data_IF_063875669534
#
_entry.id   IF_063875669534
#
_cell.length_a   1.000
_cell.length_b   1.000
_cell.length_c   1.000
_cell.angle_alpha   90.00
_cell.angle_beta   90.00
_cell.angle_gamma   90.00
#
_symmetry.space_group_name_H-M   'P 1'
#
loop_
_entity.id
_entity.type
_entity.pdbx_description
1 polymer ?
#
# COMPACT_ATOMS: atom_id res chain seq x y z
N UNK A 1 -18.50 29.23 -18.74
CA UNK A 1 -18.23 28.27 -18.46
C UNK A 1 -19.12 28.02 -17.06
N UNK A 2 -19.95 27.71 -16.89
CA UNK A 2 -20.78 27.11 -15.61
C UNK A 2 -19.86 26.32 -14.23
N UNK A 3 -18.90 26.46 -13.31
CA UNK A 3 -18.68 25.50 -11.97
C UNK A 3 -19.29 24.45 -11.66
N UNK A 4 -19.14 23.18 -11.97
CA UNK A 4 -19.87 22.18 -11.28
C UNK A 4 -19.71 22.20 -9.94
N UNK A 5 -21.03 21.72 -9.37
CA UNK A 5 -20.96 21.61 -8.07
C UNK A 5 -20.61 20.22 -7.16
N UNK A 6 -19.27 20.31 -7.23
CA UNK A 6 -18.74 19.12 -6.31
C UNK A 6 -18.28 19.22 -5.04
N UNK A 7 -18.41 17.90 -4.55
CA UNK A 7 -17.25 17.93 -3.30
C UNK A 7 -16.47 16.78 -3.08
N UNK A 8 -15.49 17.13 -2.05
CA UNK A 8 -14.46 15.99 -2.31
C UNK A 8 -14.01 15.60 -0.99
N UNK A 9 -13.90 14.43 -0.69
CA UNK A 9 -13.30 14.13 0.77
C UNK A 9 -12.12 13.06 0.58
N UNK A 10 -10.91 13.41 1.50
CA UNK A 10 -9.91 11.94 1.20
C UNK A 10 -9.95 11.84 2.56
N UNK A 11 -9.26 10.51 3.03
CA UNK A 11 -8.56 9.98 4.24
C UNK A 11 -7.27 9.28 4.46
N UNK A 12 -6.47 10.03 4.80
CA UNK A 12 -5.04 9.97 4.91
C UNK A 12 -4.45 10.37 6.29
N UNK A 13 -3.73 9.79 7.38
CA UNK A 13 -3.06 9.78 8.01
C UNK A 13 -1.46 9.81 7.46
N UNK A 14 -0.71 11.21 7.00
CA UNK A 14 0.81 11.19 6.48
C UNK A 14 2.02 11.15 7.77
N UNK A 15 2.68 9.82 7.44
CA UNK A 15 3.81 10.24 9.04
C UNK A 15 4.79 10.92 7.69
N UNK A 16 4.99 11.67 8.72
CA UNK A 16 6.53 12.70 7.92
C UNK A 16 7.86 12.24 8.70
N UNK A 17 8.56 11.95 7.67
CA UNK A 17 10.22 11.21 8.37
C UNK A 17 10.81 12.55 9.21
N UNK A 18 11.64 12.57 9.68
CA UNK A 18 12.19 13.51 10.36
C UNK A 18 13.38 13.75 9.53
N UNK A 19 14.00 15.29 8.99
CA UNK A 19 14.82 15.46 7.97
C UNK A 19 16.46 15.86 8.60
N UNK A 20 17.27 15.15 8.09
CA UNK A 20 18.49 15.07 8.65
C UNK A 20 19.81 15.25 7.82
N UNK A 21 20.63 16.09 7.68
CA UNK A 21 21.87 17.07 7.08
C UNK A 21 22.53 15.90 6.73
N UNK A 22 23.38 15.59 5.60
CA UNK A 22 24.85 14.82 5.41
C UNK A 22 25.76 15.54 6.55
N UNK A 23 26.28 14.87 7.08
CA UNK A 23 27.80 14.67 7.05
C UNK A 23 28.55 14.07 6.90
N UNK A 24 30.04 14.05 5.60
CA UNK A 24 30.44 12.84 5.09
C UNK A 24 31.54 12.55 6.16
N UNK A 25 31.81 10.87 5.46
CA UNK A 25 32.58 10.61 6.71
C UNK A 25 34.15 10.42 6.69
N UNK A 26 35.10 11.06 7.60
CA UNK A 26 36.14 10.70 7.32
C UNK A 26 36.30 9.33 8.06
N UNK A 27 37.46 8.68 7.62
CA UNK A 27 37.87 7.51 7.69
C UNK A 27 38.48 7.04 8.94
N UNK A 28 38.23 6.07 9.77
CA UNK A 28 38.81 5.55 11.07
C UNK A 28 39.50 3.94 10.87
N UNK A 29 40.77 3.68 11.86
CA UNK A 29 41.05 2.43 12.10
C UNK A 29 40.18 1.54 13.19
N UNK A 30 40.92 0.72 13.59
CA UNK A 30 39.71 -0.66 14.19
C UNK A 30 39.31 -0.37 14.87
N UNK A 31 38.10 0.78 15.42
CA UNK A 31 37.09 1.35 16.36
C UNK A 31 36.62 0.01 17.16
N UNK A 32 36.82 -0.04 18.44
CA UNK A 32 35.61 -0.59 19.36
C UNK A 32 34.54 0.08 18.99
N UNK A 33 33.33 -0.28 18.55
CA UNK A 33 31.97 0.09 18.13
C UNK A 33 31.20 0.79 19.50
N UNK A 34 30.70 1.98 19.19
CA UNK A 34 30.03 2.75 20.36
C UNK A 34 28.67 2.27 20.37
N UNK A 35 27.94 1.77 21.95
CA UNK A 35 26.47 1.23 21.66
C UNK A 35 25.43 2.04 20.93
N UNK A 36 25.83 3.09 19.98
CA UNK A 36 24.67 4.13 19.67
C UNK A 36 24.13 3.96 18.41
N UNK A 37 24.64 2.63 17.57
CA UNK A 37 24.27 2.64 16.42
C UNK A 37 22.72 2.13 16.51
N UNK A 38 21.42 3.14 15.64
CA UNK A 38 20.76 2.90 15.24
C UNK A 38 20.39 0.93 14.81
N UNK A 39 19.09 0.25 15.00
CA UNK A 39 18.82 -1.34 14.99
C UNK A 39 18.11 -1.26 13.32
N UNK A 40 18.24 -2.78 12.88
CA UNK A 40 17.51 -2.64 12.22
C UNK A 40 15.58 -3.62 12.10
N UNK A 41 15.20 -2.89 12.06
CA UNK A 41 13.90 -3.70 12.05
C UNK A 41 13.00 -4.54 10.21
N UNK A 42 12.86 -6.11 10.91
CA UNK A 42 12.07 -6.31 9.81
C UNK A 42 10.38 -6.58 9.97
N UNK A 43 9.86 -5.93 9.82
CA UNK A 43 8.54 -6.26 10.21
C UNK A 43 7.98 -7.56 8.87
N UNK A 44 7.20 -8.57 9.19
CA UNK A 44 6.08 -9.76 8.64
C UNK A 44 5.00 -9.46 9.32
N UNK A 45 3.89 -10.47 8.54
CA UNK A 45 2.98 -9.87 8.60
C UNK A 45 1.69 -11.39 8.59
N UNK A 46 0.50 -10.92 8.92
CA UNK A 46 -0.49 -12.38 9.13
C UNK A 46 -1.64 -11.84 7.55
N UNK A 47 -2.29 -13.29 7.22
CA UNK A 47 -2.96 -12.80 6.27
C UNK A 47 -4.07 -12.74 6.25
N UNK A 48 -5.05 -11.89 5.45
CA UNK A 48 -6.51 -11.50 5.02
C UNK A 48 -7.44 -12.65 5.35
N UNK A 49 -8.15 -12.60 5.44
CA UNK A 49 -10.03 -13.25 5.60
C UNK A 49 -9.91 -14.15 4.45
N UNK A 50 -10.42 -15.55 4.02
CA UNK A 50 -10.77 -16.31 3.07
C UNK A 50 -11.29 -15.97 2.13
N UNK A 51 -11.25 -15.82 0.44
CA UNK A 51 -12.31 -15.84 -0.45
C UNK A 51 -12.15 -17.60 -0.79
N UNK A 52 -13.30 -18.05 -1.23
CA UNK A 52 -13.48 -19.29 -1.49
C UNK A 52 -13.18 -19.64 -2.79
N UNK A 53 -12.34 -20.01 -2.97
CA UNK A 53 -11.96 -20.52 -4.98
C UNK A 53 -12.02 -22.27 -4.76
N UNK A 54 -13.06 -22.14 -5.49
CA UNK A 54 -13.17 -23.25 -6.12
C UNK A 54 -11.75 -24.50 -6.84
N UNK A 55 -11.45 -25.68 -6.33
CA UNK A 55 -10.75 -26.36 -6.63
C UNK A 55 -8.75 -26.57 -6.02
N UNK A 56 -9.17 -25.92 -5.04
CA UNK A 56 -7.88 -25.97 -4.52
C UNK A 56 -7.98 -26.68 -3.44
N UNK A 57 -6.13 -26.90 -2.71
CA UNK A 57 -5.81 -26.93 -1.50
C UNK A 57 -7.02 -26.26 -0.45
N UNK A 58 -6.85 -27.26 0.72
CA UNK A 58 -7.51 -26.02 1.87
C UNK A 58 -6.88 -25.08 2.12
N UNK A 59 -7.16 -24.04 2.38
CA UNK A 59 -5.76 -22.35 2.57
C UNK A 59 -5.34 -23.21 3.61
N UNK A 60 -5.46 -23.96 4.45
CA UNK A 60 -4.41 -23.20 5.74
C UNK A 60 -4.27 -25.10 5.72
N UNK A 61 -3.94 -26.17 5.03
CA UNK A 61 -3.47 -27.43 5.13
C UNK A 61 -2.55 -27.51 5.12
N UNK A 62 -1.31 -26.31 4.39
CA UNK A 62 -0.11 -26.36 3.78
C UNK A 62 0.55 -27.63 3.30
N UNK A 63 -0.87 -27.91 1.65
CA UNK A 63 -0.51 -28.68 1.15
C UNK A 63 0.91 -28.76 0.40
N UNK A 64 2.27 -29.87 0.91
CA UNK A 64 3.09 -29.76 -0.16
C UNK A 64 3.32 -30.66 -1.33
N UNK A 65 2.80 -30.27 -2.55
CA UNK A 65 3.90 -31.00 -3.45
C UNK A 65 5.12 -31.99 -3.78
N UNK A 66 5.06 -32.79 -4.49
CA UNK A 66 6.07 -33.82 -4.75
C UNK A 66 7.40 -32.95 -5.15
N UNK A 67 7.25 -31.59 -5.78
CA UNK A 67 8.11 -30.88 -6.58
C UNK A 67 9.02 -29.40 -5.36
N UNK A 68 7.62 -29.87 -4.18
CA UNK A 68 8.38 -29.19 -3.05
C UNK A 68 7.85 -27.64 -2.81
N UNK A 69 6.96 -27.20 -3.87
CA UNK A 69 5.93 -26.41 -3.14
C UNK A 69 4.87 -26.63 -2.76
N UNK A 70 4.75 -25.09 -2.01
CA UNK A 70 3.20 -25.48 -0.65
C UNK A 70 2.60 -24.70 -1.32
N UNK A 71 1.09 -25.07 -1.17
CA UNK A 71 0.30 -24.57 -1.31
C UNK A 71 -0.76 -24.11 -0.24
N UNK A 72 -0.54 -22.95 0.53
CA UNK A 72 -1.32 -21.85 1.46
C UNK A 72 -1.52 -20.52 1.46
N UNK A 73 -2.52 -20.15 2.26
CA UNK A 73 -2.86 -18.69 2.32
C UNK A 73 -1.74 -18.57 3.35
N UNK A 74 -1.26 -17.73 3.22
CA UNK A 74 0.21 -17.28 3.81
C UNK A 74 1.62 -17.31 3.44
N UNK A 75 1.54 -18.47 2.22
CA UNK A 75 2.82 -19.26 1.78
C UNK A 75 3.61 -17.90 1.18
N UNK A 76 3.07 -17.02 0.25
CA UNK A 76 3.81 -16.54 -0.39
C UNK A 76 4.01 -14.76 0.04
N UNK A 77 2.74 -14.19 0.67
CA UNK A 77 2.19 -13.07 1.26
C UNK A 77 1.81 -13.00 2.31
N UNK A 78 2.98 -13.40 3.36
CA UNK A 78 4.12 -13.06 3.86
C UNK A 78 5.25 -14.44 4.36
N UNK A 79 4.24 -14.97 5.41
CA UNK A 79 4.90 -15.62 5.65
C UNK A 79 6.13 -16.72 5.32
N UNK A 80 6.34 -16.66 4.05
CA UNK A 80 7.74 -17.24 3.85
C UNK A 80 8.70 -16.65 4.25
N UNK A 81 9.02 -15.04 3.86
CA UNK A 81 9.80 -14.34 4.66
C UNK A 81 10.04 -14.14 5.67
N UNK A 82 8.91 -14.32 6.62
CA UNK A 82 9.05 -14.41 8.00
C UNK A 82 10.02 -15.88 8.23
N UNK A 83 9.83 -16.71 8.06
CA UNK A 83 10.45 -17.90 8.31
C UNK A 83 12.00 -17.90 8.12
N UNK A 84 12.30 -17.21 6.67
CA UNK A 84 13.54 -17.19 5.84
C UNK A 84 14.44 -16.28 6.76
N UNK A 85 14.11 -15.30 7.61
CA UNK A 85 14.33 -14.35 8.43
C UNK A 85 14.87 -14.70 9.89
N UNK A 86 14.21 -15.77 10.53
CA UNK A 86 13.90 -16.73 11.62
C UNK A 86 15.48 -17.60 11.19
N UNK A 87 15.16 -18.28 10.02
CA UNK A 87 16.39 -19.13 9.63
C UNK A 87 18.06 -18.55 9.52
N UNK A 88 17.21 -17.81 8.75
CA UNK A 88 18.78 -16.92 8.67
C UNK A 88 19.41 -16.29 9.83
N UNK A 89 18.58 -16.27 10.91
CA UNK A 89 19.28 -15.77 12.11
C UNK A 89 19.74 -16.54 12.94
N UNK A 90 18.77 -17.77 12.76
CA UNK A 90 19.25 -19.04 13.45
C UNK A 90 20.74 -19.47 12.94
N UNK A 91 20.72 -19.93 12.00
CA UNK A 91 22.59 -19.81 10.98
C UNK A 91 23.43 -19.01 11.29
N UNK A 92 23.44 -17.74 11.36
CA UNK A 92 23.93 -16.41 12.01
C UNK A 92 25.09 -16.60 13.09
N UNK A 93 23.88 -17.05 13.57
CA UNK A 93 23.94 -16.72 15.56
C UNK A 93 24.94 -18.63 15.73
N UNK A 94 24.69 -19.34 14.91
CA UNK A 94 25.62 -20.88 14.84
C UNK A 94 26.29 -20.82 14.61
N UNK A 95 26.83 -19.80 13.56
CA UNK A 95 28.10 -19.74 13.27
C UNK A 95 29.22 -18.61 14.03
N UNK A 96 28.31 -18.72 14.55
CA UNK A 96 29.49 -17.22 15.61
C UNK A 96 29.24 -15.54 15.10
N UNK A 97 28.17 -15.62 14.78
CA UNK A 97 28.24 -14.29 13.95
C UNK A 97 27.54 -13.23 14.99
N UNK A 98 28.17 -12.07 15.14
CA UNK A 98 27.73 -10.67 16.23
C UNK A 98 27.58 -9.99 15.24
N UNK A 99 26.30 -9.46 15.15
CA UNK A 99 25.97 -7.94 14.55
C UNK A 99 26.33 -6.85 15.23
N UNK A 100 27.16 -5.86 14.12
CA UNK A 100 27.39 -4.37 14.63
C UNK A 100 26.31 -3.70 14.98
N UNK A 101 25.05 -4.39 14.89
CA UNK A 101 23.52 -3.21 15.59
C UNK A 101 22.68 -4.86 15.58
N UNK A 102 21.92 -4.15 17.12
CA UNK A 102 20.45 -4.79 17.02
C UNK A 102 19.88 -5.38 16.15
N UNK A 103 19.31 -6.81 15.53
CA UNK A 103 18.17 -6.74 14.59
C UNK A 103 17.08 -6.92 15.73
N UNK A 104 15.70 -6.21 15.22
CA UNK A 104 14.65 -6.86 15.76
C UNK A 104 13.89 -7.72 14.88
N UNK A 105 13.10 -8.45 14.86
CA UNK A 105 11.94 -9.18 14.12
C UNK A 105 10.95 -8.92 14.86
N UNK A 106 9.94 -7.73 14.16
CA UNK A 106 8.52 -7.32 14.49
C UNK A 106 7.66 -8.19 13.32
N UNK A 107 6.69 -9.20 14.30
CA UNK A 107 5.34 -9.84 13.27
C UNK A 107 4.34 -9.06 13.62
N UNK A 108 3.86 -8.31 13.05
CA UNK A 108 2.53 -7.40 13.20
C UNK A 108 0.95 -8.11 12.36
N UNK A 109 0.10 -8.02 13.33
CA UNK A 109 -1.14 -8.09 12.40
C UNK A 109 -1.42 -6.61 11.54
N UNK A 110 -2.39 -6.89 10.89
CA UNK A 110 -2.90 -6.13 10.14
C UNK A 110 -2.93 -4.78 8.66
N UNK A 111 -1.88 -5.86 8.45
CA UNK A 111 -1.11 -4.90 6.86
C UNK A 111 -1.74 -5.08 5.92
N UNK A 112 -2.58 -5.93 5.44
CA UNK A 112 -3.02 -6.29 4.71
C UNK A 112 -4.42 -5.34 4.59
N UNK A 113 -5.15 -5.17 5.71
CA UNK A 113 -6.23 -3.79 5.54
C UNK A 113 -5.82 -2.61 6.27
N UNK A 114 -4.37 -2.31 6.24
CA UNK A 114 -3.78 -0.66 6.27
C UNK A 114 -3.01 -0.67 7.90
N UNK A 115 -2.61 -1.63 8.24
CA UNK A 115 -1.93 -1.28 9.35
C UNK A 115 -2.45 -0.24 11.01
N UNK A 116 -3.66 0.10 10.75
CA UNK A 116 -4.27 1.02 11.63
C UNK A 116 -4.30 0.60 12.92
N UNK A 117 -4.83 -0.54 12.84
CA UNK A 117 -4.66 -1.03 14.68
C UNK A 117 -3.19 -2.03 15.10
N UNK A 118 -2.36 -1.95 13.72
CA UNK A 118 -0.93 -2.72 14.10
C UNK A 118 0.11 -1.82 13.96
N UNK A 119 0.57 -1.79 12.88
CA UNK A 119 2.00 -0.76 12.92
C UNK A 119 2.20 0.46 13.09
N UNK A 120 0.61 1.27 13.02
CA UNK A 120 0.16 2.58 12.76
C UNK A 120 0.31 2.92 14.22
N UNK A 121 -0.07 2.24 15.14
CA UNK A 121 -0.06 2.24 16.97
C UNK A 121 1.15 2.13 17.58
N UNK A 122 1.99 0.90 16.60
CA UNK A 122 3.28 0.41 17.30
C UNK A 122 4.40 1.21 17.07
N UNK A 123 4.34 1.92 15.74
CA UNK A 123 5.37 2.97 15.48
C UNK A 123 5.00 4.17 16.23
N UNK A 124 4.27 4.54 17.11
CA UNK A 124 3.95 5.64 17.81
C UNK A 124 3.97 5.30 19.30
N UNK A 125 4.24 4.20 19.63
CA UNK A 125 4.85 3.71 20.99
C UNK A 125 5.74 4.16 22.10
N UNK A 126 6.06 3.95 22.47
CA UNK A 126 7.31 4.43 23.69
C UNK A 126 8.45 3.41 23.23
N UNK A 127 7.68 2.43 23.02
CA UNK A 127 8.23 0.79 23.10
C UNK A 127 8.92 0.47 21.92
N UNK A 128 8.51 0.91 20.71
CA UNK A 128 9.32 0.66 19.46
C UNK A 128 10.37 2.29 20.02
N UNK A 129 9.76 3.55 19.95
CA UNK A 129 10.95 4.43 20.54
C UNK A 129 12.25 3.54 21.00
N UNK A 130 11.71 2.86 21.64
CA UNK A 130 13.19 2.14 22.58
C UNK A 130 13.88 1.17 22.02
N UNK A 131 13.46 0.71 20.72
CA UNK A 131 14.15 -0.17 20.13
C UNK A 131 14.93 0.80 19.08
N UNK A 132 15.47 2.02 18.75
CA UNK A 132 16.28 2.87 18.52
C UNK A 132 16.62 2.17 16.46
N UNK A 133 15.40 2.33 15.91
CA UNK A 133 15.14 1.49 14.69
C UNK A 133 16.02 2.81 13.62
N UNK A 134 16.99 2.59 12.95
CA UNK A 134 17.41 3.31 11.92
C UNK A 134 17.09 2.41 10.43
N UNK A 135 16.67 1.54 9.98
CA UNK A 135 16.21 1.59 9.03
C UNK A 135 15.45 -0.22 9.10
N UNK A 136 14.44 0.06 8.28
CA UNK A 136 13.28 -1.10 8.05
C UNK A 136 13.55 -2.11 6.94
N UNK A 137 13.66 -3.61 6.82
CA UNK A 137 13.55 -4.09 5.66
C UNK A 137 12.00 -4.83 5.72
N UNK A 138 11.33 -4.39 4.97
CA UNK A 138 10.10 -4.83 4.25
C UNK A 138 9.34 -6.38 3.05
N UNK A 139 8.33 -6.66 2.75
CA UNK A 139 8.30 -7.65 2.52
C UNK A 139 8.75 -7.91 1.05
N UNK A 140 9.17 -6.19 0.38
CA UNK A 140 9.60 -6.25 -0.79
C UNK A 140 8.41 -7.21 -2.00
N UNK A 141 9.20 -7.71 -3.14
CA UNK A 141 7.91 -8.54 -3.89
C UNK A 141 8.89 -9.76 -4.40
N UNK A 142 7.81 -10.65 -4.09
CA UNK A 142 7.95 -12.07 -5.04
C UNK A 142 8.86 -12.28 -6.09
N UNK A 143 9.34 -12.91 -6.36
CA UNK A 143 10.52 -13.13 -7.28
C UNK A 143 10.37 -14.60 -8.06
N UNK A 144 9.80 -14.64 -9.90
CA UNK A 144 10.18 -16.07 -10.03
C UNK A 144 11.66 -16.85 -10.22
N UNK A 145 12.71 -16.09 -10.15
CA UNK A 145 14.05 -16.69 -9.65
C UNK A 145 14.53 -16.13 -8.26
N UNK A 146 15.87 -16.75 -8.16
CA UNK A 146 16.45 -17.30 -6.97
C UNK A 146 16.76 -15.58 -6.42
N UNK A 147 16.97 -14.07 -7.63
CA UNK A 147 16.91 -13.00 -6.74
C UNK A 147 16.09 -12.40 -6.38
N UNK A 148 16.55 -11.56 -5.36
CA UNK A 148 16.19 -10.98 -4.13
C UNK A 148 15.74 -9.47 -5.33
N UNK A 149 14.36 -8.77 -5.17
CA UNK A 149 13.96 -7.39 -5.78
C UNK A 149 14.35 -6.70 -4.36
N UNK A 150 14.43 -5.26 -4.79
CA UNK A 150 15.00 -4.51 -3.29
C UNK A 150 14.14 -3.00 -4.27
N UNK A 151 13.46 -2.65 -3.13
CA UNK A 151 12.64 -1.41 -3.34
C UNK A 151 13.00 -0.42 -2.05
N UNK A 152 13.39 0.63 -2.76
CA UNK A 152 13.46 1.89 -1.14
C UNK A 152 12.91 2.78 -1.28
N UNK A 153 11.60 2.81 -1.83
CA UNK A 153 10.61 3.26 -1.64
C UNK A 153 9.37 2.37 -2.11
N UNK A 154 8.24 3.15 -1.80
CA UNK A 154 6.52 2.57 -2.62
C UNK A 154 5.56 3.64 -2.80
N UNK A 155 4.81 3.66 -3.69
CA UNK A 155 3.64 4.50 -3.63
C UNK A 155 2.80 4.50 -2.54
N UNK A 156 2.35 5.44 -2.27
CA UNK A 156 1.25 5.98 -1.21
C UNK A 156 -0.42 5.93 -2.03
N UNK A 157 -0.97 4.59 -1.12
CA UNK A 157 -2.27 4.77 -1.82
C UNK A 157 -3.34 6.10 -0.80
N UNK A 158 -4.06 6.47 -1.82
CA UNK A 158 -4.93 7.62 -1.12
C UNK A 158 -6.44 7.19 -1.83
N UNK A 159 -7.27 7.53 -1.13
CA UNK A 159 -8.78 7.43 -1.68
C UNK A 159 -9.71 8.78 -1.79
N UNK A 160 -10.34 9.43 -3.03
CA UNK A 160 -10.94 10.21 -3.24
C UNK A 160 -12.26 9.89 -3.18
N UNK A 161 -12.95 10.63 -2.71
CA UNK A 161 -14.45 10.19 -3.03
C UNK A 161 -14.93 11.23 -3.53
N UNK A 162 -15.70 12.01 -4.76
CA UNK A 162 -16.10 12.94 -5.48
C UNK A 162 -17.82 12.37 -5.02
N UNK A 163 -18.63 13.57 -4.73
CA UNK A 163 -20.25 13.79 -4.44
C UNK A 163 -20.47 14.73 -5.69
N UNK A 164 -21.07 14.12 -6.25
CA UNK A 164 -21.83 15.26 -7.71
C UNK A 164 -23.45 15.46 -7.43
N UNK A 165 -23.89 16.86 -7.07
CA UNK A 165 -25.16 17.21 -6.53
C UNK A 165 -25.50 18.02 -7.86
N UNK A 166 -27.18 17.05 -8.12
CA UNK A 166 -27.67 18.29 -9.09
C UNK A 166 -29.60 17.91 -9.03
N UNK A 167 -30.18 18.74 -9.24
CA UNK A 167 -31.55 18.69 -9.23
C UNK A 167 -32.43 17.24 -9.47
N UNK A 168 -33.33 16.73 -8.99
CA UNK A 168 -33.70 15.15 -9.17
C UNK A 168 -34.80 15.26 -9.92
N UNK A 169 -35.27 14.90 -11.12
CA UNK A 169 -35.97 15.11 -11.72
C UNK A 169 -36.61 13.84 -12.27
N UNK A 170 -38.05 13.75 -12.73
CA UNK A 170 -38.47 12.70 -13.86
C UNK A 170 -37.60 12.30 -14.71
N UNK A 171 -37.74 11.06 -15.43
CA UNK A 171 -36.31 10.73 -16.28
C UNK A 171 -36.79 11.35 -17.66
N UNK A 172 -38.52 11.40 -17.67
CA UNK A 172 -39.01 12.08 -19.03
C UNK A 172 -38.61 13.59 -19.42
N UNK A 173 -37.93 14.37 -18.29
CA UNK A 173 -37.69 15.45 -18.38
C UNK A 173 -36.00 15.97 -18.34
N UNK A 174 -35.09 16.54 -19.11
CA UNK A 174 -33.57 16.93 -19.11
C UNK A 174 -34.06 18.52 -18.73
N UNK A 175 -32.77 18.34 -17.30
CA UNK A 175 -32.15 19.75 -16.89
C UNK A 175 -31.36 19.61 -16.82
N UNK A 176 -30.42 20.84 -16.93
CA UNK A 176 -29.29 21.35 -16.97
C UNK A 176 -28.64 21.04 -15.47
N UNK A 177 -27.33 20.88 -15.14
CA UNK A 177 -26.89 20.68 -13.88
C UNK A 177 -27.03 19.54 -13.25
N UNK A 178 -27.43 18.52 -13.83
CA UNK A 178 -27.94 17.22 -13.14
C UNK A 178 -26.85 16.88 -12.41
N UNK A 179 -26.85 15.66 -11.42
CA UNK A 179 -25.64 15.15 -10.83
C UNK A 179 -25.07 14.40 -11.48
N UNK A 180 -25.65 13.82 -12.91
CA UNK A 180 -25.01 12.64 -13.51
C UNK A 180 -23.59 13.65 -14.51
N UNK A 181 -24.54 14.64 -15.13
CA UNK A 181 -23.16 15.71 -15.57
C UNK A 181 -22.15 15.95 -14.91
N UNK A 182 -22.39 16.72 -13.88
CA UNK A 182 -21.64 16.98 -13.17
C UNK A 182 -20.04 16.37 -12.76
N UNK A 183 -20.88 15.01 -12.53
CA UNK A 183 -19.84 13.75 -12.42
C UNK A 183 -19.24 13.28 -13.57
N UNK A 184 -20.00 13.68 -14.51
CA UNK A 184 -19.04 12.79 -16.06
C UNK A 184 -17.85 13.85 -16.43
N UNK A 185 -18.31 15.43 -15.88
CA UNK A 185 -17.41 16.20 -16.14
C UNK A 185 -16.13 15.86 -15.78
N UNK A 186 -16.64 15.52 -14.16
CA UNK A 186 -15.16 15.34 -13.00
C UNK A 186 -14.25 13.70 -13.76
N UNK A 187 -15.42 12.98 -13.83
CA UNK A 187 -14.61 11.78 -15.08
C UNK A 187 -13.91 12.12 -15.71
N UNK A 188 -14.26 12.87 -16.81
CA UNK A 188 -13.42 13.42 -17.98
C UNK A 188 -12.39 13.79 -17.56
N UNK A 189 -12.11 15.25 -16.87
CA UNK A 189 -11.01 15.99 -16.31
C UNK A 189 -9.98 14.35 -15.34
N UNK A 190 -10.35 13.90 -14.81
CA UNK A 190 -9.45 12.69 -14.25
C UNK A 190 -8.99 11.72 -15.12
N UNK A 191 -9.93 11.36 -16.68
CA UNK A 191 -9.20 10.92 -17.42
C UNK A 191 -8.23 11.26 -18.04
N UNK A 192 -8.78 12.53 -18.39
CA UNK A 192 -7.54 13.05 -19.27
C UNK A 192 -5.67 13.14 -18.20
N UNK A 193 -6.47 13.57 -17.19
CA UNK A 193 -5.05 13.77 -15.94
C UNK A 193 -4.44 12.50 -16.24
N UNK A 194 -5.16 11.39 -15.77
CA UNK A 194 -4.52 9.67 -16.03
C UNK A 194 -3.56 9.12 -17.28
N UNK A 195 -4.49 9.85 -18.61
CA UNK A 195 -3.94 9.97 -19.83
C UNK A 195 -2.80 10.53 -19.98
N UNK A 196 -2.32 12.07 -19.78
CA UNK A 196 -1.48 12.44 -19.54
C UNK A 196 -0.19 11.81 -19.09
N UNK A 197 -0.55 11.38 -17.72
CA UNK A 197 0.39 10.66 -16.68
C UNK A 197 1.17 9.31 -17.68
N UNK A 198 -0.02 9.06 -18.08
CA UNK A 198 0.75 7.72 -18.79
C UNK A 198 1.60 7.61 -20.25
N UNK A 199 1.18 8.90 -21.05
CA UNK A 199 1.46 9.20 -22.08
C UNK A 199 3.27 9.42 -21.88
N UNK A 200 3.60 10.18 -20.57
CA UNK A 200 4.54 10.24 -19.89
C UNK A 200 5.35 8.42 -20.30
N UNK A 201 4.57 7.80 -19.18
CA UNK A 201 5.41 5.89 -19.32
C UNK A 201 5.79 5.87 -20.95
N UNK A 202 4.75 5.86 -22.07
CA UNK A 202 4.49 5.08 -23.04
C UNK A 202 5.60 5.67 -23.90
N UNK A 203 6.08 7.34 -23.95
CA UNK A 203 7.02 7.86 -24.54
C UNK A 203 8.42 7.51 -23.85
N UNK A 204 8.39 6.68 -22.66
CA UNK A 204 9.89 6.16 -21.93
C UNK A 204 10.06 7.44 -21.29
N UNK A 205 9.40 8.64 -21.20
CA UNK A 205 9.86 10.06 -20.49
C UNK A 205 10.05 9.65 -18.80
N UNK A 206 9.21 8.60 -18.28
CA UNK A 206 9.09 8.72 -16.67
C UNK A 206 8.73 7.35 -17.04
N UNK A 207 9.48 6.35 -15.78
CA UNK A 207 8.93 5.09 -15.26
C UNK A 207 7.46 5.17 -14.54
N UNK A 208 6.70 3.85 -14.72
CA UNK A 208 5.98 3.70 -14.01
C UNK A 208 5.66 3.98 -12.52
N UNK A 209 6.45 3.80 -12.29
CA UNK A 209 6.98 4.56 -10.21
C UNK A 209 6.87 5.34 -10.09
N UNK A 210 6.64 6.53 -10.80
CA UNK A 210 6.97 8.11 -11.05
C UNK A 210 6.12 8.72 -11.37
N UNK A 211 4.98 8.52 -11.54
CA UNK A 211 3.52 8.57 -12.41
C UNK A 211 2.66 8.39 -11.58
N UNK A 212 1.51 9.75 -11.24
CA UNK A 212 0.74 9.33 -10.07
C UNK A 212 -0.60 8.30 -11.52
N UNK A 213 -0.90 7.74 -10.50
CA UNK A 213 -2.00 6.71 -11.35
C UNK A 213 -3.40 7.17 -10.72
N UNK A 214 -4.61 7.13 -11.45
CA UNK A 214 -5.94 7.12 -10.58
C UNK A 214 -6.86 6.12 -11.27
N UNK A 215 -7.48 5.19 -10.92
CA UNK A 215 -8.31 4.62 -11.61
C UNK A 215 -9.73 5.06 -10.71
N UNK A 216 -10.89 4.78 -11.51
CA UNK A 216 -12.33 4.52 -10.53
C UNK A 216 -12.19 2.76 -10.25
N UNK A 217 -12.70 3.08 -9.25
CA UNK A 217 -13.47 1.74 -8.57
C UNK A 217 -14.55 1.54 -8.31
N UNK A 218 -15.18 2.54 -7.84
CA UNK A 218 -16.74 2.24 -7.16
C UNK A 218 -17.40 3.69 -7.88
N UNK A 219 -18.19 3.28 -8.79
CA UNK A 219 -19.72 4.34 -8.79
C UNK A 219 -21.09 3.81 -8.38
N UNK A 220 -21.59 4.92 -7.50
CA UNK A 220 -23.07 4.83 -7.45
C UNK A 220 -23.86 5.72 -7.39
N UNK A 221 -24.92 5.56 -8.52
CA UNK A 221 -25.90 6.97 -8.92
C UNK A 221 -27.11 6.15 -8.57
N UNK A 222 -27.86 6.73 -8.30
CA UNK A 222 -29.60 6.96 -8.28
C UNK A 222 -30.14 6.14 -7.02
N UNK A 223 -31.46 6.24 -7.37
CA UNK A 223 -32.44 6.00 -6.55
C UNK A 223 -33.15 4.31 -7.31
N UNK A 224 -32.88 3.31 -7.09
CA UNK A 224 -33.80 1.97 -7.86
C UNK A 224 -35.34 2.50 -7.26
N UNK A 225 -36.13 3.06 -8.30
CA UNK A 225 -37.55 3.12 -7.87
C UNK A 225 -38.30 3.13 -9.15
N UNK A 226 -39.45 2.27 -9.71
CA UNK A 226 -40.38 2.15 -10.56
C UNK A 226 -40.67 4.10 -11.06
N UNK A 227 -40.05 5.11 -10.66
CA UNK A 227 -41.03 6.36 -10.64
C UNK A 227 -40.27 7.36 -10.69
N UNK A 228 -39.09 7.42 -9.76
CA UNK A 228 -38.45 8.69 -9.61
C UNK A 228 -36.82 8.23 -9.77
N UNK A 229 -36.13 9.49 -10.04
CA UNK A 229 -34.44 9.89 -9.88
C UNK A 229 -33.74 9.85 -9.36
N UNK A 230 -32.37 9.89 -9.27
CA UNK A 230 -31.32 9.47 -8.99
C UNK A 230 -30.94 11.17 -7.90
N UNK A 231 -31.18 11.47 -7.00
CA UNK A 231 -30.40 12.05 -5.66
C UNK A 231 -28.88 12.29 -5.49
N UNK A 232 -28.00 11.77 -5.70
CA UNK A 232 -26.68 11.34 -5.37
C UNK A 232 -25.91 10.78 -6.48
N UNK A 233 -24.70 10.85 -6.61
CA UNK A 233 -23.68 10.00 -7.35
C UNK A 233 -22.37 10.45 -6.17
N UNK A 234 -22.13 9.35 -5.75
CA UNK A 234 -20.69 9.12 -5.17
C UNK A 234 -19.82 8.37 -6.25
N UNK A 235 -18.68 8.78 -6.06
CA UNK A 235 -17.65 8.34 -6.91
C UNK A 235 -16.42 7.90 -5.82
N UNK A 236 -15.59 6.46 -6.27
CA UNK A 236 -14.18 6.34 -5.39
C UNK A 236 -13.35 6.05 -6.22
N UNK A 237 -12.05 6.74 -6.11
CA UNK A 237 -10.95 6.54 -6.44
C UNK A 237 -9.77 6.15 -6.11
N UNK A 238 -8.73 5.10 -5.71
CA UNK A 238 -7.83 5.06 -5.41
C UNK A 238 -6.66 6.02 -6.87
N UNK A 239 -5.64 6.50 -5.63
CA UNK A 239 -4.65 7.22 -6.41
C UNK A 239 -3.72 6.92 -5.94
N UNK A 240 -2.68 6.36 -6.89
CA UNK A 240 -1.42 5.93 -6.11
C UNK A 240 -0.29 7.38 -6.58
N UNK A 241 0.31 7.57 -5.42
CA UNK A 241 1.47 8.82 -5.94
C UNK A 241 2.71 8.14 -5.30
#
# INVERSE_FOLDING_TARGET
MRKPRLSASSNTSVFKPPTRTPTTPGRPGPAQIPPSLPSSSIPTWTPSPPTPCTGFNPPFSAYRVSDGRIFARGAQDDKSIAIQYLEALRNLKGRGFSPLRSIHVSLVPDEEIGGADGNEKFVASQEFRMLNVGFVLDEGQASPTDEFRVFYADRLPWSLIVNAVGAPGHGSKMYDGSAAENLMECVEAIVRFRDSQFDLVKAGIRAGSEVISVNPVYLKAGTPTPTVSLGACAYQFPIHE
#
